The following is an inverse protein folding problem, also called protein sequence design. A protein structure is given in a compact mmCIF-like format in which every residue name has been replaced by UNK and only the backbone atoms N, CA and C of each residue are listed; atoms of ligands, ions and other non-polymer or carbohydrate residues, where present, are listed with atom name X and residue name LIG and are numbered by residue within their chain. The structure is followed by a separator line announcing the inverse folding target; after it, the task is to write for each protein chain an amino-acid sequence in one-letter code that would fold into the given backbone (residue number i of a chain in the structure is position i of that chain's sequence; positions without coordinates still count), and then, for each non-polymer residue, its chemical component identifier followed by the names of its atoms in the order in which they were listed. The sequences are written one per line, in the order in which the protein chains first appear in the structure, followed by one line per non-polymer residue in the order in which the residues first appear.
data_IF_637436736302
#
_entry.id   IF_637436736302
#
_cell.length_a   1.000
_cell.length_b   1.000
_cell.length_c   1.000
_cell.angle_alpha   90.00
_cell.angle_beta   90.00
_cell.angle_gamma   90.00
#
_symmetry.space_group_name_H-M   'P 1'
#
loop_
_entity.id
_entity.type
_entity.pdbx_description
1 polymer ?
#
# COMPACT_ATOMS: atom_id res chain seq x y z
N UNK A 1 8.12 9.43 20.99
CA UNK A 1 8.46 8.46 20.03
C UNK A 1 7.60 7.44 19.22
N UNK A 2 8.06 7.07 18.37
CA UNK A 2 7.37 6.60 17.35
C UNK A 2 6.26 5.13 17.57
N UNK A 3 5.39 5.22 17.45
CA UNK A 3 3.63 4.37 17.67
C UNK A 3 3.92 3.62 16.75
N UNK A 4 3.91 2.27 16.84
CA UNK A 4 3.62 1.10 15.96
C UNK A 4 2.28 0.37 16.14
N UNK A 5 1.51 0.23 15.31
CA UNK A 5 0.18 -0.78 15.08
C UNK A 5 0.79 -2.03 14.12
N UNK A 6 0.51 -3.08 14.65
CA UNK A 6 0.02 -4.55 13.93
C UNK A 6 -1.45 -4.81 13.17
N UNK A 7 -0.42 -4.74 12.09
CA UNK A 7 -1.85 -4.98 11.13
C UNK A 7 -2.12 -6.03 10.64
N UNK A 8 -1.39 -7.04 10.47
CA UNK A 8 -0.86 -8.40 9.71
C UNK A 8 0.00 -9.05 10.07
N UNK A 9 0.17 -10.47 9.93
CA UNK A 9 1.49 -11.38 9.70
C UNK A 9 1.78 -11.40 8.52
N UNK A 10 3.01 -12.21 7.98
CA UNK A 10 3.35 -12.00 6.85
C UNK A 10 2.82 -13.19 5.79
N UNK A 11 1.99 -14.00 6.29
CA UNK A 11 1.14 -14.71 5.30
C UNK A 11 0.02 -14.55 4.96
N UNK A 12 -0.32 -13.41 5.71
CA UNK A 12 -1.62 -12.64 5.35
C UNK A 12 -1.42 -11.62 4.03
N UNK A 13 0.03 -11.36 3.28
CA UNK A 13 0.63 -10.41 2.23
C UNK A 13 1.65 -11.39 1.79
N UNK A 14 1.47 -12.29 0.96
CA UNK A 14 2.73 -12.88 0.41
C UNK A 14 3.34 -11.53 -0.61
N UNK A 15 4.13 -12.14 -1.09
CA UNK A 15 4.91 -11.30 -2.37
C UNK A 15 4.16 -10.94 -3.60
N UNK A 16 4.30 -9.92 -3.96
CA UNK A 16 3.40 -9.34 -5.29
C UNK A 16 2.01 -9.20 -4.77
N UNK A 17 1.63 -9.40 -3.40
CA UNK A 17 0.07 -8.68 -3.06
C UNK A 17 0.29 -7.15 -2.51
N UNK A 18 -0.93 -6.58 -2.50
CA UNK A 18 -1.25 -5.28 -1.16
C UNK A 18 -2.67 -5.43 -0.89
N UNK A 19 -2.46 -4.86 0.75
CA UNK A 19 -4.27 -5.33 1.43
C UNK A 19 -4.12 -3.83 1.90
N UNK A 20 -5.20 -3.11 1.63
CA UNK A 20 -5.60 -2.25 3.22
C UNK A 20 -6.02 -2.76 4.44
N UNK A 21 -5.70 -1.62 5.20
CA UNK A 21 -5.95 -1.66 6.70
C UNK A 21 -6.36 -0.25 7.59
N UNK A 22 -7.04 -0.08 7.88
CA UNK A 22 -7.49 0.65 8.71
C UNK A 22 -6.59 1.31 9.85
N UNK A 23 -6.23 2.09 10.08
CA UNK A 23 -5.59 2.22 11.44
C UNK A 23 -5.48 3.90 11.81
N UNK A 24 -6.09 3.59 13.18
CA UNK A 24 -6.39 4.74 13.74
C UNK A 24 -7.14 5.72 12.61
N UNK A 25 -8.42 5.28 11.66
CA UNK A 25 -9.01 5.96 11.05
C UNK A 25 -8.62 6.48 10.00
N UNK A 26 -7.27 6.30 9.74
CA UNK A 26 -6.66 6.31 8.43
C UNK A 26 -6.75 5.22 7.11
N UNK A 27 -6.87 4.89 6.00
CA UNK A 27 -6.46 4.13 5.27
C UNK A 27 -4.77 3.74 4.75
N UNK A 28 -4.45 2.91 5.25
CA UNK A 28 -3.42 2.74 4.52
C UNK A 28 -3.29 1.25 3.86
N UNK A 29 -2.51 1.51 2.70
CA UNK A 29 -2.19 -0.02 2.17
C UNK A 29 -0.40 -0.35 2.70
N UNK A 30 -0.29 -1.73 2.43
CA UNK A 30 0.45 -2.64 2.63
C UNK A 30 0.52 -3.34 1.43
N UNK A 31 2.06 -3.03 0.62
CA UNK A 31 2.58 -3.72 -0.42
C UNK A 31 3.35 -4.89 0.07
N UNK A 32 4.04 -5.82 -0.32
CA UNK A 32 4.59 -6.74 -0.34
C UNK A 32 5.54 -7.15 -2.03
N UNK A 33 6.65 -6.55 -2.15
CA UNK A 33 7.27 -6.47 -3.12
C UNK A 33 8.32 -7.41 -2.84
N UNK A 34 8.39 -8.75 -3.32
CA UNK A 34 9.87 -9.78 -2.97
C UNK A 34 10.56 -9.91 -1.63
N UNK A 35 9.21 -9.80 -0.70
CA UNK A 35 9.67 -9.72 0.80
C UNK A 35 9.89 -8.08 1.48
N UNK A 36 10.12 -7.48 0.97
CA UNK A 36 10.20 -6.60 1.09
C UNK A 36 8.75 -5.59 1.59
N UNK A 37 8.56 -5.24 2.60
CA UNK A 37 6.96 -4.42 2.92
C UNK A 37 7.19 -2.89 2.73
N UNK A 38 5.50 -2.53 2.28
CA UNK A 38 5.61 -1.08 2.09
C UNK A 38 4.37 -0.78 2.73
N UNK A 39 4.16 0.97 3.93
CA UNK A 39 3.03 1.24 3.64
C UNK A 39 2.96 2.49 3.24
N UNK A 40 1.76 2.42 2.56
CA UNK A 40 1.67 4.24 2.15
C UNK A 40 -0.35 4.67 2.60
N UNK A 41 -0.22 5.86 2.00
CA UNK A 41 -1.84 6.16 2.14
C UNK A 41 -2.46 5.83 0.89
N UNK A 42 -3.71 5.09 1.79
CA UNK A 42 -4.44 4.28 0.98
C UNK A 42 -5.26 4.74 -0.43
N UNK A 43 -5.44 6.03 -0.53
CA UNK A 43 -5.92 7.05 -1.40
C UNK A 43 -5.42 7.91 -2.42
N UNK A 44 -5.64 7.82 -3.37
CA UNK A 44 -4.45 8.09 -4.85
C UNK A 44 -4.37 9.46 -4.79
N UNK A 45 -3.37 10.16 -4.77
CA UNK A 45 -3.59 11.86 -4.92
C UNK A 45 -4.08 12.17 -6.20
N UNK A 46 -3.82 11.41 -6.82
CA UNK A 46 -5.13 12.04 -8.48
C UNK A 46 -6.55 12.58 -7.99
N UNK A 47 -7.27 11.83 -7.86
CA UNK A 47 -9.18 11.80 -7.74
C UNK A 47 -9.27 11.03 -6.29
N UNK A 48 -8.36 10.72 -5.46
CA UNK A 48 -9.00 10.15 -4.32
C UNK A 48 -9.53 8.60 -4.20
N UNK A 49 -9.42 7.95 -5.31
CA UNK A 49 -9.48 6.70 -5.17
C UNK A 49 -8.91 5.66 -4.52
N UNK A 50 -9.55 4.47 -4.08
CA UNK A 50 -9.11 3.55 -2.83
C UNK A 50 -7.78 2.70 -3.59
N UNK A 51 -6.48 2.68 -3.48
CA UNK A 51 -5.67 2.18 -3.71
C UNK A 51 -5.20 0.70 -3.74
N UNK A 52 -6.01 0.16 -2.91
CA UNK A 52 -6.13 -1.13 -3.00
C UNK A 52 -6.85 -2.13 -3.95
N UNK A 53 -7.64 -1.63 -4.57
CA UNK A 53 -7.94 -1.92 -6.09
C UNK A 53 -7.00 -1.82 -7.04
N UNK A 54 -6.09 -1.36 -7.15
CA UNK A 54 -4.88 -1.14 -8.59
C UNK A 54 -4.41 -2.26 -8.51
N UNK A 55 -3.07 -2.36 -9.32
CA UNK A 55 -2.54 -3.51 -10.10
C UNK A 55 -0.81 -3.04 -9.64
N UNK A 56 -0.32 -3.88 -8.71
CA UNK A 56 1.25 -3.75 -8.24
C UNK A 56 2.12 -5.08 -9.03
N UNK A 57 2.86 -3.97 -9.43
CA UNK A 57 3.88 -4.98 -10.29
C UNK A 57 5.46 -4.27 -10.25
N UNK A 58 5.92 -5.29 -9.18
CA UNK A 58 7.10 -4.88 -8.26
C UNK A 58 6.94 -3.64 -7.53
N UNK A 59 7.54 -2.46 -7.88
CA UNK A 59 7.29 -1.22 -6.69
C UNK A 59 6.75 -0.13 -7.48
N UNK A 60 5.95 -0.74 -8.75
CA UNK A 60 4.91 0.17 -9.29
C UNK A 60 3.60 -0.14 -8.56
N UNK A 61 2.46 0.91 -8.60
CA UNK A 61 1.33 0.23 -8.16
C UNK A 61 0.36 1.53 -9.10
N UNK A 62 -0.05 1.00 -9.94
CA UNK A 62 -1.14 1.63 -10.98
C UNK A 62 -2.39 1.71 -10.05
N UNK A 63 -3.06 2.98 -10.41
CA UNK A 63 -4.23 3.13 -9.37
C UNK A 63 -5.31 2.53 -10.46
N UNK A 64 -6.51 1.50 -10.33
CA UNK A 64 -6.74 1.13 -11.00
C UNK A 64 -8.55 2.35 -11.97
N UNK A 65 -8.59 3.10 -11.18
CA UNK A 65 -9.11 4.37 -11.68
C UNK A 65 -8.88 5.30 -13.19
N UNK A 66 -7.74 5.49 -12.48
CA UNK A 66 -7.02 6.31 -13.96
C UNK A 66 -5.98 6.23 -14.48
N UNK A 67 -5.25 5.10 -14.05
CA UNK A 67 -4.04 4.73 -14.50
C UNK A 67 -2.91 5.42 -13.91
N UNK A 68 -2.84 6.81 -12.76
CA UNK A 68 -2.12 7.03 -12.18
C UNK A 68 -1.18 6.28 -11.57
N UNK A 69 0.14 6.49 -11.82
CA UNK A 69 1.24 5.38 -10.92
C UNK A 69 1.74 6.41 -10.23
N UNK A 70 1.59 5.14 -8.73
CA UNK A 70 2.36 5.65 -7.81
C UNK A 70 3.36 4.64 -7.12
N UNK A 71 4.47 5.55 -6.87
CA UNK A 71 5.60 4.89 -6.22
C UNK A 71 6.14 4.67 -5.31
N UNK A 72 5.98 4.10 -4.60
CA UNK A 72 6.21 3.60 -2.56
C UNK A 72 7.93 4.57 -2.61
N UNK A 73 7.68 5.78 -2.59
CA UNK A 73 9.11 6.57 -2.18
C UNK A 73 10.02 5.87 -0.66
N UNK A 74 10.51 5.21 -1.12
CA UNK A 74 11.78 4.84 -0.07
C UNK A 74 11.65 6.19 1.04
N UNK A 75 11.05 6.23 1.65
CA UNK A 75 11.27 6.47 2.97
C UNK A 75 11.69 6.21 4.37
N UNK A 76 12.80 5.83 4.31
CA UNK A 76 13.29 4.68 5.60
C UNK A 76 13.31 5.83 6.33
#
# INVERSE_FOLDING_TARGET
MPEYTKVAIKSDLPSGKMREYNVNGKTIVVANTDGDYFAFDGICTHEHCALAGGFLDGFTLTCYCHGARIFPSLKG
#
